data_IF_936230066428
#
_entry.id   IF_936230066428
#
_cell.length_a   1.000
_cell.length_b   1.000
_cell.length_c   1.000
_cell.angle_alpha   90.00
_cell.angle_beta   90.00
_cell.angle_gamma   90.00
#
_symmetry.space_group_name_H-M   'P 1'
#
loop_
_entity.id
_entity.type
_entity.pdbx_description
1 polymer ?
#
# COMPACT_ATOMS: atom_id res chain seq x y z
N UNK A 1 -6.21 50.19 -43.98
CA UNK A 1 -5.78 49.67 -42.75
C UNK A 1 -6.19 48.69 -41.94
N UNK A 2 -7.61 48.01 -42.85
CA UNK A 2 -8.71 47.16 -41.81
C UNK A 2 -8.25 45.34 -41.89
N UNK A 3 -7.29 45.29 -42.85
CA UNK A 3 -6.93 43.80 -42.88
C UNK A 3 -6.17 43.59 -41.72
N UNK A 4 -5.34 44.48 -40.91
CA UNK A 4 -4.40 44.33 -40.19
C UNK A 4 -5.23 43.87 -38.94
N UNK A 5 -5.89 44.98 -38.66
CA UNK A 5 -7.31 44.65 -37.40
C UNK A 5 -7.64 43.28 -37.31
N UNK A 6 -8.31 43.16 -38.51
CA UNK A 6 -8.47 41.33 -38.60
C UNK A 6 -8.05 40.20 -38.41
N UNK A 7 -6.93 40.64 -39.28
CA UNK A 7 -5.91 39.70 -39.05
C UNK A 7 -5.67 39.11 -37.35
N UNK A 8 -5.27 40.75 -36.65
CA UNK A 8 -4.70 40.50 -35.51
C UNK A 8 -5.95 40.12 -34.28
N UNK A 9 -7.67 39.92 -34.80
CA UNK A 9 -8.41 39.70 -34.13
C UNK A 9 -8.61 37.83 -34.51
N UNK A 10 -8.17 37.29 -35.47
CA UNK A 10 -8.24 35.99 -35.72
C UNK A 10 -7.13 35.51 -35.01
N UNK A 11 -6.17 35.70 -34.86
CA UNK A 11 -4.97 35.44 -34.30
C UNK A 11 -5.26 35.49 -32.73
N UNK A 12 -5.67 36.77 -31.96
CA UNK A 12 -6.10 36.66 -30.96
C UNK A 12 -7.05 35.71 -30.43
N UNK A 13 -8.09 35.14 -31.47
CA UNK A 13 -9.34 34.68 -30.82
C UNK A 13 -8.92 32.71 -31.27
N UNK A 14 -7.83 32.80 -31.84
CA UNK A 14 -7.09 31.31 -32.25
C UNK A 14 -6.00 31.03 -30.83
N UNK A 15 -5.51 32.20 -30.22
CA UNK A 15 -4.85 32.21 -29.03
C UNK A 15 -5.77 31.56 -27.90
N UNK A 16 -7.12 32.49 -27.34
CA UNK A 16 -7.52 32.37 -26.22
C UNK A 16 -8.50 30.95 -26.88
N UNK A 17 -8.50 29.72 -27.90
CA UNK A 17 -9.40 28.76 -27.75
C UNK A 17 -8.50 27.74 -27.89
N UNK A 18 -7.26 27.57 -27.78
CA UNK A 18 -5.86 27.07 -27.32
C UNK A 18 -5.87 26.77 -26.38
N UNK A 19 -6.06 28.16 -25.52
CA UNK A 19 -5.56 28.29 -23.85
C UNK A 19 -7.08 27.70 -23.05
N UNK A 20 -7.97 26.97 -23.60
CA UNK A 20 -9.00 26.23 -22.82
C UNK A 20 -8.46 24.87 -22.09
N UNK A 21 -7.05 24.68 -21.85
CA UNK A 21 -6.44 23.60 -21.19
C UNK A 21 -6.11 24.65 -19.54
N UNK A 22 -7.16 25.71 -18.72
CA UNK A 22 -6.90 26.10 -17.71
C UNK A 22 -6.82 24.70 -16.99
N UNK A 23 -5.86 24.10 -16.50
CA UNK A 23 -5.34 22.96 -15.61
C UNK A 23 -5.29 24.34 -14.45
N UNK A 24 -6.13 23.72 -13.43
CA UNK A 24 -6.44 24.62 -11.81
C UNK A 24 -8.10 24.69 -11.40
N UNK A 25 -9.31 24.98 -11.98
CA UNK A 25 -10.45 25.23 -11.45
C UNK A 25 -11.14 24.29 -10.77
N UNK A 26 -10.52 22.93 -11.20
CA UNK A 26 -11.12 21.28 -10.54
C UNK A 26 -9.72 20.85 -10.11
N UNK A 27 -9.99 20.23 -8.87
CA UNK A 27 -9.39 19.50 -8.26
C UNK A 27 -8.98 18.33 -9.13
N UNK A 28 -7.69 17.49 -9.30
CA UNK A 28 -7.13 16.50 -9.79
C UNK A 28 -7.60 15.17 -8.93
N UNK A 29 -8.10 14.13 -9.47
CA UNK A 29 -8.48 12.53 -8.77
C UNK A 29 -7.46 11.99 -8.46
N UNK A 30 -6.96 11.38 -7.39
CA UNK A 30 -5.53 11.04 -6.65
C UNK A 30 -5.85 9.14 -7.20
N UNK A 31 -5.02 9.12 -7.27
CA UNK A 31 -4.61 7.49 -7.27
C UNK A 31 -4.11 6.60 -6.19
N UNK A 32 -4.33 7.03 -5.32
CA UNK A 32 -4.18 5.93 -4.23
C UNK A 32 -5.19 5.18 -3.59
N UNK A 33 -4.92 4.09 -3.59
CA UNK A 33 -6.01 3.13 -2.74
C UNK A 33 -5.78 2.87 -1.55
N UNK A 34 -6.71 2.21 -0.79
CA UNK A 34 -8.29 1.95 -1.51
C UNK A 34 -9.15 3.05 -1.53
N UNK A 35 -9.89 2.76 -2.14
CA UNK A 35 -11.00 3.82 -2.40
C UNK A 35 -12.11 3.13 -1.53
N UNK A 36 -12.71 4.41 -0.86
CA UNK A 36 -13.25 4.27 -0.05
C UNK A 36 -15.14 4.56 -0.87
N UNK A 37 -15.97 4.11 0.03
CA UNK A 37 -17.21 3.66 -0.44
C UNK A 37 -17.91 5.16 -0.72
N UNK A 38 -18.30 5.59 -1.68
CA UNK A 38 -19.11 6.85 -2.04
C UNK A 38 -20.17 6.66 -0.98
N UNK A 39 -20.65 8.30 -0.40
CA UNK A 39 -21.48 8.72 0.59
C UNK A 39 -23.01 9.17 -0.07
N UNK A 40 -23.59 8.13 -0.34
CA UNK A 40 -24.99 8.14 -0.98
C UNK A 40 -26.11 9.30 0.03
N UNK A 41 -26.69 10.22 -0.87
CA UNK A 41 -27.61 10.53 -0.16
C UNK A 41 -29.09 9.76 0.38
N UNK A 42 -29.40 10.39 1.41
CA UNK A 42 -30.59 9.62 1.64
C UNK A 42 -32.01 9.25 0.70
N UNK A 43 -32.62 8.54 0.91
CA UNK A 43 -33.82 8.46 -0.20
C UNK A 43 -34.16 8.23 -1.63
N UNK A 44 -34.93 7.24 -2.04
CA UNK A 44 -35.14 6.70 -3.25
C UNK A 44 -35.37 7.47 -4.70
N UNK A 45 -34.94 8.96 -4.52
CA UNK A 45 -35.07 10.03 -5.48
C UNK A 45 -33.98 9.09 -6.83
N UNK A 46 -32.66 9.21 -6.10
CA UNK A 46 -31.36 8.50 -7.77
C UNK A 46 -31.57 7.16 -7.65
N UNK A 47 -32.41 6.24 -6.61
CA UNK A 47 -32.86 4.79 -6.95
C UNK A 47 -33.51 4.62 -8.84
N UNK A 48 -32.83 3.65 -9.41
CA UNK A 48 -33.52 3.15 -10.64
C UNK A 48 -34.61 2.17 -10.15
N UNK A 49 -35.74 2.59 -11.51
CA UNK A 49 -37.07 2.08 -11.44
C UNK A 49 -36.81 0.57 -11.54
N UNK A 50 -37.69 -0.34 -11.04
CA UNK A 50 -37.71 -1.76 -11.25
C UNK A 50 -37.49 -2.67 -12.70
N UNK A 51 -38.22 -2.15 -13.58
CA UNK A 51 -38.11 -2.69 -14.81
C UNK A 51 -36.85 -2.08 -15.07
N UNK A 52 -35.68 -1.03 -15.36
CA UNK A 52 -34.52 -1.05 -15.21
C UNK A 52 -33.64 -1.66 -14.88
N UNK A 53 -33.88 -2.66 -13.42
CA UNK A 53 -32.87 -3.72 -13.06
C UNK A 53 -33.40 -4.89 -13.28
N UNK A 54 -33.34 -5.02 -14.71
CA UNK A 54 -33.48 -6.52 -15.69
C UNK A 54 -32.00 -7.15 -15.17
N UNK A 55 -31.10 -7.98 -14.78
CA UNK A 55 -29.97 -8.88 -14.84
C UNK A 55 -29.38 -9.27 -16.35
N UNK A 56 -30.61 -9.62 -17.28
CA UNK A 56 -29.98 -10.12 -18.58
C UNK A 56 -30.24 -8.86 -19.21
N UNK A 57 -30.96 -7.81 -19.09
CA UNK A 57 -30.88 -6.65 -20.06
C UNK A 57 -29.62 -5.95 -19.58
N UNK A 58 -29.18 -6.14 -18.19
CA UNK A 58 -27.31 -5.13 -17.82
C UNK A 58 -26.78 -5.77 -18.18
N UNK A 59 -26.65 -7.52 -18.51
CA UNK A 59 -25.47 -8.16 -18.67
C UNK A 59 -24.92 -7.79 -20.08
N UNK A 60 -26.11 -7.94 -20.80
CA UNK A 60 -26.20 -7.68 -22.37
C UNK A 60 -25.67 -6.12 -22.47
N UNK A 61 -25.86 -5.07 -21.83
CA UNK A 61 -25.55 -3.75 -21.62
C UNK A 61 -23.80 -3.44 -21.35
N UNK A 62 -23.65 -4.40 -20.52
CA UNK A 62 -22.28 -4.58 -20.03
C UNK A 62 -21.59 -5.07 -20.72
N UNK A 63 -21.83 -6.36 -21.22
CA UNK A 63 -21.35 -7.29 -22.47
C UNK A 63 -19.41 -8.07 -22.60
N UNK A 64 -18.87 -7.37 -23.09
CA UNK A 64 -17.84 -7.63 -22.94
C UNK A 64 -16.59 -7.22 -21.14
N UNK A 65 -17.38 -6.08 -20.16
CA UNK A 65 -16.48 -5.40 -19.46
C UNK A 65 -17.11 -6.17 -18.10
N UNK A 66 -18.12 -6.87 -18.15
CA UNK A 66 -18.57 -8.07 -17.63
C UNK A 66 -17.52 -9.58 -16.72
N UNK A 67 -17.09 -9.53 -15.79
CA UNK A 67 -16.62 -10.12 -15.50
C UNK A 67 -16.50 -11.16 -14.30
N UNK A 68 -16.99 -12.10 -14.52
CA UNK A 68 -17.94 -12.72 -13.62
C UNK A 68 -16.86 -13.51 -12.14
N UNK A 69 -15.76 -13.26 -12.20
CA UNK A 69 -14.84 -13.46 -11.35
C UNK A 69 -14.40 -12.63 -10.57
N UNK A 70 -14.73 -11.75 -10.78
CA UNK A 70 -15.04 -9.77 -9.78
C UNK A 70 -16.50 -9.74 -10.35
N UNK A 71 -17.24 -9.50 -10.20
CA UNK A 71 -18.37 -8.99 -10.57
C UNK A 71 -19.35 -10.02 -10.46
N UNK A 72 -20.44 -9.60 -9.12
CA UNK A 72 -21.70 -10.59 -8.89
C UNK A 72 -23.01 -9.77 -8.77
N UNK A 73 -23.79 -10.40 -9.20
CA UNK A 73 -25.14 -9.69 -8.80
C UNK A 73 -25.78 -9.86 -7.27
N UNK A 74 -25.71 -11.17 -6.80
CA UNK A 74 -25.52 -11.48 -5.48
C UNK A 74 -24.10 -11.31 -4.73
N UNK A 75 -24.30 -11.27 -3.22
CA UNK A 75 -23.58 -11.23 -2.36
C UNK A 75 -22.73 -12.96 -1.84
N UNK A 76 -21.61 -13.01 -3.09
CA UNK A 76 -21.12 -14.44 -3.02
C UNK A 76 -20.82 -14.78 -1.20
N UNK A 77 -21.21 -15.95 -1.01
CA UNK A 77 -21.45 -16.41 0.40
C UNK A 77 -19.59 -15.81 1.07
N UNK A 78 -20.12 -16.08 2.19
CA UNK A 78 -18.20 -15.65 2.88
C UNK A 78 -17.42 -16.85 2.89
N UNK A 79 -18.22 -18.00 3.00
CA UNK A 79 -17.68 -19.26 2.29
C UNK A 79 -17.10 -19.51 0.71
N UNK A 80 -17.75 -18.84 -0.16
CA UNK A 80 -17.03 -18.71 -1.28
C UNK A 80 -16.01 -17.80 -1.55
N UNK A 81 -16.20 -16.56 -0.89
CA UNK A 81 -15.16 -15.37 -0.85
C UNK A 81 -13.87 -16.25 -0.66
N UNK A 82 -14.18 -16.86 0.67
CA UNK A 82 -12.64 -17.65 1.14
C UNK A 82 -12.75 -18.89 2.03
N UNK A 83 -12.84 -19.73 1.69
CA UNK A 83 -13.12 -21.74 2.17
C UNK A 83 -12.32 -21.45 3.26
N UNK A 84 -11.24 -20.72 4.12
CA UNK A 84 -10.23 -20.19 4.91
C UNK A 84 -10.78 -19.12 5.14
N UNK A 85 -11.54 -18.04 5.14
CA UNK A 85 -11.37 -16.83 5.37
C UNK A 85 -10.60 -15.95 5.75
N UNK A 86 -9.37 -16.20 5.19
CA UNK A 86 -8.31 -15.05 4.74
C UNK A 86 -8.64 -15.19 2.99
N UNK A 87 -8.14 -13.57 3.03
CA UNK A 87 -7.95 -13.07 1.32
C UNK A 87 -7.05 -13.46 1.14
N UNK A 88 -7.58 -14.09 -0.80
CA UNK A 88 -6.40 -14.69 -1.35
C UNK A 88 -5.15 -13.69 -1.61
N UNK A 89 -4.64 -13.78 -0.17
CA UNK A 89 -3.00 -13.44 -0.23
C UNK A 89 -2.51 -14.31 -1.51
N UNK A 90 -1.12 -13.47 -1.96
CA UNK A 90 -0.70 -14.34 -2.92
C UNK A 90 0.48 -15.09 -2.56
N UNK A 91 0.51 -16.00 -1.75
CA UNK A 91 1.15 -16.83 -0.77
C UNK A 91 1.06 -18.58 -1.40
N UNK A 92 1.51 -19.27 -1.63
CA UNK A 92 1.71 -20.69 -2.29
C UNK A 92 2.33 -21.82 -0.88
N UNK A 93 1.11 -22.36 -0.31
CA UNK A 93 1.90 -23.34 0.38
C UNK A 93 3.03 -24.04 -0.37
N UNK A 94 3.43 -24.32 0.81
CA UNK A 94 5.04 -25.63 0.19
C UNK A 94 4.87 -26.70 0.72
N UNK A 95 5.23 -28.00 0.25
CA UNK A 95 4.73 -29.47 0.97
C UNK A 95 4.90 -29.55 2.21
N UNK A 96 6.06 -28.85 2.66
CA UNK A 96 6.44 -28.39 4.02
C UNK A 96 5.32 -27.65 4.89
N UNK A 97 3.85 -27.32 4.66
CA UNK A 97 3.22 -26.45 5.10
C UNK A 97 3.66 -24.83 5.10
N UNK A 98 4.39 -24.54 4.89
CA UNK A 98 5.23 -23.47 4.41
C UNK A 98 4.71 -22.00 3.86
N UNK A 99 4.06 -21.14 3.92
CA UNK A 99 3.54 -20.27 3.40
C UNK A 99 4.70 -19.44 2.96
N UNK A 100 4.63 -19.12 1.51
CA UNK A 100 5.84 -18.38 0.83
C UNK A 100 5.15 -17.47 -0.20
N UNK A 101 5.76 -16.16 -0.72
CA UNK A 101 5.06 -14.99 -1.69
C UNK A 101 5.03 -15.73 -2.55
N UNK A 102 3.99 -15.50 -3.62
CA UNK A 102 3.99 -15.63 -5.02
C UNK A 102 4.54 -14.70 -5.93
N UNK A 103 5.68 -14.97 -6.63
CA UNK A 103 6.65 -14.32 -7.41
C UNK A 103 8.31 -14.22 -7.05
N UNK A 104 8.56 -13.71 -7.96
CA UNK A 104 9.94 -13.65 -7.33
C UNK A 104 10.51 -12.33 -6.31
N UNK A 105 11.08 -12.39 -5.31
CA UNK A 105 11.58 -11.27 -4.49
C UNK A 105 12.01 -10.36 -5.14
N UNK A 106 11.65 -8.91 -4.84
CA UNK A 106 12.30 -7.99 -5.65
C UNK A 106 13.72 -7.96 -5.20
N UNK A 107 14.30 -7.31 -6.28
CA UNK A 107 15.52 -6.87 -6.42
C UNK A 107 16.63 -6.49 -5.28
N UNK A 108 15.55 -5.70 -4.21
CA UNK A 108 16.11 -4.97 -3.11
C UNK A 108 16.39 -5.62 -2.21
N UNK A 109 15.47 -6.82 -2.03
CA UNK A 109 16.13 -7.84 -1.09
C UNK A 109 17.08 -8.88 -1.51
N UNK A 110 17.02 -8.99 -2.76
CA UNK A 110 17.85 -9.54 -3.12
C UNK A 110 19.33 -9.54 -3.07
N UNK A 111 19.62 -8.00 -2.95
CA UNK A 111 20.93 -7.23 -3.38
C UNK A 111 21.33 -7.28 -1.80
N UNK A 112 19.85 -7.34 -0.47
CA UNK A 112 20.72 -6.98 0.83
C UNK A 112 21.98 -7.83 1.66
N UNK A 113 23.11 -6.97 1.18
CA UNK A 113 24.53 -7.92 1.58
C UNK A 113 24.48 -7.97 3.60
N UNK A 114 23.44 -8.86 4.11
CA UNK A 114 23.62 -8.80 5.54
C UNK A 114 24.73 -9.79 6.29
N UNK A 115 25.89 -9.58 5.36
CA UNK A 115 27.35 -9.92 6.17
C UNK A 115 27.60 -8.59 6.88
N UNK A 116 27.36 -7.01 6.74
CA UNK A 116 27.99 -5.99 7.49
C UNK A 116 26.97 -4.99 7.72
N UNK A 117 27.05 -4.91 9.01
CA UNK A 117 26.32 -3.72 9.53
C UNK A 117 27.00 -2.48 9.92
N UNK A 118 26.34 -1.22 8.89
CA UNK A 118 26.94 0.47 9.53
C UNK A 118 26.79 0.63 10.70
N UNK A 119 27.39 0.68 11.57
CA UNK A 119 26.82 1.76 12.70
C UNK A 119 26.92 3.32 12.66
N UNK A 120 26.65 3.90 13.34
CA UNK A 120 26.27 5.25 13.05
C UNK A 120 27.57 5.96 13.78
N UNK A 121 28.71 5.52 13.75
CA UNK A 121 29.97 5.86 13.80
C UNK A 121 31.03 5.28 12.70
N UNK A 122 30.53 4.74 11.53
CA UNK A 122 31.16 4.34 10.44
C UNK A 122 32.03 2.86 10.09
N UNK A 123 32.27 2.43 11.75
CA UNK A 123 32.36 1.02 12.03
C UNK A 123 31.60 -0.34 11.25
N UNK A 124 32.27 -1.30 10.62
CA UNK A 124 31.50 -1.95 10.04
C UNK A 124 31.53 -3.12 11.01
N UNK A 125 30.66 -3.61 11.27
CA UNK A 125 30.31 -5.53 12.36
C UNK A 125 29.92 -6.02 11.48
N UNK A 126 31.30 -7.28 11.06
CA UNK A 126 30.85 -8.20 10.60
C UNK A 126 29.63 -9.07 10.75
N UNK A 127 28.51 -10.14 10.39
CA UNK A 127 27.36 -10.74 10.96
C UNK A 127 27.70 -12.01 10.48
N UNK A 128 28.19 -12.90 11.05
CA UNK A 128 28.48 -13.67 11.21
C UNK A 128 27.33 -15.02 10.58
N UNK A 129 26.26 -14.35 9.79
CA UNK A 129 25.22 -15.32 9.23
C UNK A 129 25.47 -16.21 8.42
N UNK A 130 24.94 -17.32 8.53
CA UNK A 130 25.27 -18.32 7.97
C UNK A 130 24.46 -18.36 6.23
N UNK A 131 24.09 -19.17 5.34
CA UNK A 131 24.14 -18.94 4.28
C UNK A 131 22.33 -19.26 4.28
N UNK A 132 21.96 -20.39 5.04
CA UNK A 132 20.44 -20.81 5.73
C UNK A 132 19.88 -19.54 5.99
N UNK A 133 20.26 -18.99 7.11
CA UNK A 133 20.03 -17.70 7.91
C UNK A 133 19.81 -16.42 6.73
N UNK A 134 20.84 -16.22 5.75
CA UNK A 134 20.38 -15.51 4.23
C UNK A 134 19.36 -15.62 3.68
N UNK A 135 18.98 -16.52 3.60
CA UNK A 135 17.77 -16.88 2.80
C UNK A 135 16.37 -16.90 3.37
N UNK A 136 16.24 -16.73 4.86
CA UNK A 136 15.07 -16.75 5.59
C UNK A 136 14.87 -15.34 6.35
N UNK A 137 15.95 -14.41 6.92
CA UNK A 137 15.66 -13.16 7.24
C UNK A 137 14.89 -12.22 6.45
N UNK A 138 14.79 -12.19 5.38
CA UNK A 138 14.22 -10.88 4.32
C UNK A 138 12.82 -11.47 4.04
N UNK A 139 12.13 -12.61 4.72
CA UNK A 139 11.09 -13.57 4.92
C UNK A 139 9.91 -13.27 6.00
N UNK A 140 10.82 -13.26 6.96
CA UNK A 140 10.11 -13.39 8.61
C UNK A 140 9.70 -11.57 8.71
N UNK A 141 8.57 -11.45 8.51
CA UNK A 141 8.45 -9.92 8.68
C UNK A 141 8.46 -9.29 10.31
N UNK A 142 8.58 -10.42 11.48
CA UNK A 142 9.10 -10.45 12.84
C UNK A 142 10.42 -9.78 12.87
N UNK A 143 11.34 -9.75 11.78
CA UNK A 143 12.60 -9.36 12.05
C UNK A 143 12.74 -7.97 11.97
N UNK A 144 11.78 -7.12 11.51
CA UNK A 144 11.91 -5.51 11.33
C UNK A 144 11.55 -4.64 12.57
N UNK A 145 11.47 -5.40 13.61
CA UNK A 145 12.11 -4.54 15.00
C UNK A 145 12.47 -6.06 15.92
N UNK A 146 14.03 -5.47 16.24
CA UNK A 146 14.35 -5.32 17.96
C UNK A 146 15.39 -4.50 17.11
N UNK A 147 15.49 -3.40 17.43
CA UNK A 147 16.87 -2.42 17.43
C UNK A 147 16.18 -1.30 18.87
N UNK A 148 16.34 -2.73 20.08
CA UNK A 148 15.92 -1.85 21.54
C UNK A 148 16.10 -2.95 22.34
N UNK A 149 16.94 -4.27 22.10
CA UNK A 149 17.39 -5.22 23.55
C UNK A 149 18.87 -5.62 23.03
N UNK A 150 19.97 -5.22 23.09
CA UNK A 150 21.36 -6.08 23.14
C UNK A 150 21.25 -4.89 24.93
N UNK A 151 21.63 -6.49 24.87
CA UNK A 151 21.20 -6.66 26.86
C UNK A 151 22.82 -6.19 27.25
N UNK A 152 22.71 -5.51 27.60
CA UNK A 152 23.66 -4.39 28.63
C UNK A 152 23.63 -5.32 30.13
N UNK A 153 24.23 -6.00 30.21
CA UNK A 153 24.23 -6.66 31.47
C UNK A 153 25.28 -5.51 32.27
N UNK A 154 23.86 -4.67 33.19
CA UNK A 154 24.79 -3.78 34.13
C UNK A 154 24.84 -4.59 35.47
N UNK A 155 26.58 -4.90 35.28
CA UNK A 155 26.42 -5.12 36.88
C UNK A 155 26.94 -3.99 37.68
N UNK A 156 25.77 -4.10 38.93
CA UNK A 156 25.78 -3.31 40.02
C UNK A 156 26.68 -3.62 41.07
N UNK A 157 27.71 -2.54 40.77
CA UNK A 157 28.70 -2.51 41.86
C UNK A 157 28.24 -1.57 43.48
N UNK A 158 27.98 -2.82 44.41
CA UNK A 158 27.07 -2.32 45.14
C UNK A 158 28.53 -1.74 46.23
N UNK A 159 28.56 0.16 46.06
CA UNK A 159 29.36 0.16 47.20
C UNK A 159 28.89 0.85 48.22
N UNK A 160 29.38 0.31 49.45
CA UNK A 160 28.70 0.90 50.97
C UNK A 160 29.29 1.99 51.30
N UNK A 161 28.54 2.74 52.17
CA UNK A 161 28.28 4.02 52.49
C UNK A 161 28.38 4.13 53.78
N UNK A 162 29.37 4.57 54.36
CA UNK A 162 29.74 4.65 56.45
C UNK A 162 29.86 6.06 56.64
N UNK A 163 29.68 6.44 57.52
CA UNK A 163 29.61 7.96 57.95
C UNK A 163 27.83 8.15 59.02
N UNK A 164 27.95 7.86 59.88
CA UNK A 164 28.05 8.62 61.15
C UNK A 164 27.70 10.27 61.70
N UNK A 165 27.14 9.79 62.79
CA UNK A 165 27.09 11.41 63.41
C UNK A 165 26.26 12.60 63.25
N UNK A 166 25.76 13.43 63.84
CA UNK A 166 25.13 13.10 65.08
C UNK A 166 24.02 14.02 65.37
N UNK A 167 23.34 13.98 66.79
CA UNK A 167 22.25 14.61 67.41
C UNK A 167 22.55 16.37 67.91
N UNK A 168 21.78 17.21 67.94
CA UNK A 168 21.03 17.24 68.78
C UNK A 168 19.69 17.46 69.13
#
# INVERSE_FOLDING_TARGET
MEYQTIVRCFILLTFCIVSTKCKGRRPSGSKIMPVLELMEPEGAIYDPSPEDIDESNLKKLLGSFFDPQVMSTEQPSAFALFPNGTVKLGLKKTRSGQLVPQGAPPKYIKRMHLQFVKMGEGKRIQLKMGNKMRRRKPRDKSCLIPLLTVGIRMDHHRSPMREESSVP
#
